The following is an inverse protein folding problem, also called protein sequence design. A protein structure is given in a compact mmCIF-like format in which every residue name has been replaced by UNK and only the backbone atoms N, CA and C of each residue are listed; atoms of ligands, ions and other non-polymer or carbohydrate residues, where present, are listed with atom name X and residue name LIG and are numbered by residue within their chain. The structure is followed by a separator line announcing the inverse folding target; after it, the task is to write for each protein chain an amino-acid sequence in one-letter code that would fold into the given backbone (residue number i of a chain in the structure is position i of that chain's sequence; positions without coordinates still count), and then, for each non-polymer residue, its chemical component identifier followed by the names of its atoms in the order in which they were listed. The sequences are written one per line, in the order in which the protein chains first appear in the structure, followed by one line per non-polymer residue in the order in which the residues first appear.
data_IF_525251408733
#
_entry.id   IF_525251408733
#
_cell.length_a   1.000
_cell.length_b   1.000
_cell.length_c   1.000
_cell.angle_alpha   90.00
_cell.angle_beta   90.00
_cell.angle_gamma   90.00
#
_symmetry.space_group_name_H-M   'P 1'
#
loop_
_entity.id
_entity.type
_entity.pdbx_description
1 polymer ?
#
# COMPACT_ATOMS: atom_id res chain seq x y z
N UNK A 1 11.85 -13.30 -83.89
CA UNK A 1 11.30 -12.52 -83.38
C UNK A 1 9.84 -12.62 -82.96
N UNK A 2 10.11 -12.75 -81.46
CA UNK A 2 9.81 -11.96 -80.07
C UNK A 2 10.31 -12.15 -78.68
N UNK A 3 11.32 -11.82 -78.65
CA UNK A 3 11.82 -11.63 -77.87
C UNK A 3 11.26 -10.41 -77.08
N UNK A 4 10.51 -10.08 -76.08
CA UNK A 4 10.30 -9.11 -75.31
C UNK A 4 8.85 -8.96 -75.19
N UNK A 5 8.12 -10.18 -74.39
CA UNK A 5 7.21 -9.33 -73.39
C UNK A 5 7.20 -9.84 -71.68
N UNK A 6 7.61 -8.65 -71.39
CA UNK A 6 7.77 -9.13 -69.57
C UNK A 6 6.51 -9.26 -69.26
N UNK A 7 6.55 -10.68 -68.68
CA UNK A 7 5.65 -10.93 -67.85
C UNK A 7 5.84 -9.62 -66.47
N UNK A 8 4.57 -9.41 -66.28
CA UNK A 8 4.62 -8.53 -65.01
C UNK A 8 3.93 -9.54 -64.13
N UNK A 9 5.03 -10.32 -63.49
CA UNK A 9 4.53 -11.05 -62.04
C UNK A 9 5.85 -10.94 -61.74
N UNK A 10 6.25 -10.07 -60.86
CA UNK A 10 6.58 -10.07 -59.46
C UNK A 10 7.04 -10.63 -58.71
N UNK A 11 7.80 -11.41 -58.44
CA UNK A 11 8.28 -12.38 -57.30
C UNK A 11 7.48 -12.14 -56.26
N UNK A 12 6.04 -12.66 -55.85
CA UNK A 12 5.49 -12.71 -54.71
C UNK A 12 6.37 -13.66 -53.79
N UNK A 13 7.23 -12.49 -52.83
CA UNK A 13 7.50 -13.55 -51.60
C UNK A 13 6.85 -13.59 -50.75
N UNK A 14 6.36 -14.93 -50.01
CA UNK A 14 5.33 -15.10 -49.30
C UNK A 14 5.77 -13.96 -47.87
N UNK A 15 5.31 -13.02 -47.79
CA UNK A 15 5.84 -12.31 -46.43
C UNK A 15 4.54 -12.85 -45.38
N UNK A 16 5.30 -13.90 -44.87
CA UNK A 16 5.35 -14.50 -43.50
C UNK A 16 4.98 -13.47 -42.79
N UNK A 17 3.54 -12.88 -42.63
CA UNK A 17 3.48 -11.59 -41.95
C UNK A 17 4.17 -12.18 -39.78
N UNK A 18 5.67 -12.32 -39.62
CA UNK A 18 5.67 -12.38 -38.76
C UNK A 18 4.41 -11.61 -37.72
N UNK A 19 4.08 -12.53 -36.75
CA UNK A 19 3.05 -11.88 -35.93
C UNK A 19 4.20 -11.78 -34.89
N UNK A 20 4.09 -10.41 -34.80
CA UNK A 20 5.07 -9.45 -33.63
C UNK A 20 4.40 -9.76 -32.24
N UNK A 21 5.57 -11.03 -31.27
CA UNK A 21 4.91 -11.25 -29.92
C UNK A 21 4.34 -10.16 -29.22
N UNK A 22 3.27 -10.03 -29.03
CA UNK A 22 2.37 -9.48 -28.00
C UNK A 22 2.98 -9.45 -27.09
N UNK A 23 3.32 -8.10 -26.16
CA UNK A 23 3.95 -7.96 -24.88
C UNK A 23 5.48 -7.13 -24.91
N UNK A 24 6.19 -7.62 -25.85
CA UNK A 24 7.58 -7.13 -26.05
C UNK A 24 8.11 -5.91 -25.09
N UNK A 25 7.21 -5.37 -25.46
CA UNK A 25 7.04 -3.10 -24.58
C UNK A 25 6.43 -3.03 -23.80
N UNK A 26 6.75 -2.29 -23.21
CA UNK A 26 5.59 -1.57 -22.03
C UNK A 26 5.75 -0.11 -21.70
N UNK A 27 4.90 0.62 -22.15
CA UNK A 27 5.08 1.98 -21.45
C UNK A 27 5.03 2.23 -20.19
N UNK A 28 6.03 3.46 -19.52
CA UNK A 28 6.06 3.80 -18.58
C UNK A 28 4.90 4.22 -17.97
N UNK A 29 3.83 4.39 -17.02
CA UNK A 29 3.12 5.61 -16.57
C UNK A 29 3.41 6.52 -16.33
N UNK A 30 4.43 6.79 -15.89
CA UNK A 30 4.59 8.40 -14.86
C UNK A 30 5.60 8.72 -16.67
N UNK A 31 6.75 8.62 -17.26
CA UNK A 31 7.41 9.34 -17.96
C UNK A 31 6.98 9.32 -19.20
N UNK A 32 6.60 8.29 -20.21
CA UNK A 32 6.05 7.59 -21.32
C UNK A 32 6.77 7.16 -22.61
N UNK A 33 8.39 6.77 -21.44
CA UNK A 33 9.08 5.70 -22.35
C UNK A 33 8.60 4.64 -22.49
N UNK A 34 9.15 3.73 -23.49
CA UNK A 34 8.79 2.68 -24.19
C UNK A 34 9.98 1.51 -23.66
N UNK A 35 9.73 0.82 -23.08
CA UNK A 35 10.15 -0.27 -22.51
C UNK A 35 10.47 -1.13 -22.90
N UNK A 36 11.75 -2.57 -23.29
CA UNK A 36 11.53 -3.51 -24.03
C UNK A 36 11.73 -4.49 -22.17
N UNK A 37 10.74 -5.61 -22.36
CA UNK A 37 10.44 -6.24 -21.32
C UNK A 37 11.55 -6.91 -20.35
N UNK A 38 12.53 -7.86 -21.34
CA UNK A 38 13.55 -8.07 -20.68
C UNK A 38 14.50 -7.23 -19.74
N UNK A 39 14.27 -5.75 -20.39
CA UNK A 39 15.33 -5.13 -20.02
C UNK A 39 14.46 -4.33 -18.30
N UNK A 40 13.51 -4.62 -18.41
CA UNK A 40 12.54 -4.11 -17.56
C UNK A 40 12.46 -5.20 -16.55
N UNK A 41 12.50 -6.44 -16.62
CA UNK A 41 12.61 -7.53 -15.93
C UNK A 41 14.07 -7.50 -15.30
N UNK A 42 15.48 -7.04 -16.16
CA UNK A 42 16.51 -7.54 -15.53
C UNK A 42 16.91 -6.32 -14.62
N UNK A 43 16.00 -4.89 -14.46
CA UNK A 43 15.84 -3.77 -14.01
C UNK A 43 15.33 -4.08 -12.91
N UNK A 44 14.43 -5.43 -12.45
CA UNK A 44 13.93 -5.64 -11.08
C UNK A 44 12.16 -5.04 -11.64
N UNK A 45 11.66 -4.98 -12.70
CA UNK A 45 10.47 -3.63 -13.00
C UNK A 45 10.55 -2.57 -12.58
N UNK A 46 11.73 -1.73 -12.60
CA UNK A 46 11.39 -0.59 -12.38
C UNK A 46 11.81 0.24 -13.92
N UNK A 47 11.72 1.15 -14.41
CA UNK A 47 11.66 2.05 -15.16
C UNK A 47 13.26 2.61 -15.09
N UNK A 48 14.47 2.57 -16.20
CA UNK A 48 15.38 2.65 -16.49
C UNK A 48 15.57 4.20 -16.58
N UNK A 49 14.43 4.84 -16.91
CA UNK A 49 14.98 6.26 -16.83
C UNK A 49 14.41 7.28 -15.80
N UNK A 50 13.27 7.12 -15.31
CA UNK A 50 12.38 7.82 -14.12
C UNK A 50 12.71 6.86 -12.73
N UNK A 51 13.27 5.71 -12.61
CA UNK A 51 12.69 4.47 -11.28
C UNK A 51 11.78 4.59 -11.01
N UNK A 52 10.32 4.61 -11.67
CA UNK A 52 9.47 4.00 -11.71
C UNK A 52 9.22 2.61 -11.17
N UNK A 53 8.40 2.85 -10.26
CA UNK A 53 8.09 1.07 -9.79
C UNK A 53 7.02 0.52 -10.20
N UNK A 54 7.03 -0.18 -11.23
CA UNK A 54 5.73 -1.11 -11.76
C UNK A 54 5.25 -2.35 -10.70
N UNK A 55 4.06 -2.38 -10.97
CA UNK A 55 3.26 -3.72 -10.11
C UNK A 55 3.51 -4.61 -10.60
N UNK A 56 4.10 -5.64 -9.62
CA UNK A 56 4.44 -7.03 -10.54
C UNK A 56 3.76 -7.76 -9.26
N UNK A 57 3.86 -9.09 -10.11
CA UNK A 57 2.73 -10.21 -9.09
C UNK A 57 3.44 -10.78 -8.43
N UNK A 58 2.81 -11.38 -7.14
CA UNK A 58 3.50 -11.63 -5.57
C UNK A 58 4.92 -12.76 -6.26
N UNK A 59 4.58 -13.88 -6.95
CA UNK A 59 5.45 -14.46 -6.95
C UNK A 59 6.68 -14.00 -7.74
N UNK A 60 6.93 -12.92 -8.50
CA UNK A 60 7.89 -12.33 -8.90
C UNK A 60 8.13 -11.61 -7.84
N UNK A 61 7.73 -10.95 -6.65
CA UNK A 61 8.60 -10.49 -5.48
C UNK A 61 9.16 -11.49 -4.55
N UNK A 62 8.49 -12.73 -5.13
CA UNK A 62 9.42 -14.03 -3.91
C UNK A 62 10.33 -14.26 -4.64
N UNK A 63 10.49 -14.27 -6.37
CA UNK A 63 11.95 -14.55 -6.74
C UNK A 63 12.78 -13.36 -6.31
N UNK A 64 12.53 -12.46 -6.59
CA UNK A 64 13.38 -10.91 -6.24
C UNK A 64 13.94 -10.87 -4.94
N UNK A 65 13.33 -11.10 -4.05
CA UNK A 65 13.70 -11.48 -2.46
C UNK A 65 14.26 -12.63 -2.06
N UNK A 66 13.72 -13.92 -1.99
CA UNK A 66 14.45 -14.48 -1.31
C UNK A 66 15.46 -16.03 -2.30
N UNK A 67 16.40 -16.78 -1.79
CA UNK A 67 17.06 -17.47 -2.21
C UNK A 67 16.74 -18.38 -3.24
N UNK A 68 16.96 -18.70 -4.43
CA UNK A 68 16.24 -19.69 -5.47
C UNK A 68 16.53 -20.89 -5.31
N UNK A 69 14.87 -21.55 -5.41
CA UNK A 69 14.77 -22.39 -4.68
C UNK A 69 14.16 -22.91 -3.49
N UNK A 70 14.55 -21.63 -2.66
CA UNK A 70 14.17 -21.49 -0.95
C UNK A 70 12.62 -21.73 -0.98
N UNK A 71 11.63 -21.47 -1.37
CA UNK A 71 10.36 -20.83 -1.56
C UNK A 71 9.37 -22.08 -1.06
N UNK A 72 8.88 -22.34 -0.31
CA UNK A 72 8.24 -22.62 -0.14
C UNK A 72 6.65 -22.51 0.82
N UNK A 73 5.66 -22.49 -0.24
CA UNK A 73 4.78 -22.51 -0.71
C UNK A 73 3.72 -23.17 1.13
N UNK A 74 3.22 -22.21 1.73
CA UNK A 74 1.99 -22.52 3.07
C UNK A 74 0.56 -22.45 2.80
N UNK A 75 -0.55 -23.20 3.09
CA UNK A 75 -1.52 -23.02 3.19
C UNK A 75 -2.39 -22.20 1.93
N UNK A 76 -1.86 -22.87 1.15
CA UNK A 76 -2.60 -22.40 -0.78
C UNK A 76 -3.84 -23.38 -0.41
N UNK A 77 -4.02 -24.21 0.47
CA UNK A 77 -5.60 -24.70 0.91
C UNK A 77 -6.33 -23.67 1.08
N UNK A 78 -6.31 -22.97 1.66
CA UNK A 78 -7.05 -21.90 2.54
C UNK A 78 -7.64 -20.76 1.38
N UNK A 79 -8.82 -21.12 0.75
CA UNK A 79 -9.46 -19.93 -0.55
C UNK A 79 -10.72 -19.73 0.26
N UNK A 80 -10.39 -18.04 -0.75
CA UNK A 80 -12.40 -17.72 -0.76
C UNK A 80 -13.16 -18.15 -0.77
N UNK A 81 -14.61 -18.57 0.24
CA UNK A 81 -15.84 -18.64 -0.61
C UNK A 81 -16.38 -17.31 -0.28
N UNK A 82 -17.85 -17.59 -0.91
CA UNK A 82 -18.66 -16.66 -0.99
C UNK A 82 -19.86 -16.77 0.47
N UNK A 83 -19.62 -16.07 1.83
CA UNK A 83 -20.56 -16.75 2.69
C UNK A 83 -21.73 -15.90 2.90
N UNK A 84 -21.36 -14.59 1.35
CA UNK A 84 -22.59 -13.44 2.60
C UNK A 84 -23.46 -14.01 1.21
N UNK A 85 -22.92 -14.72 0.07
CA UNK A 85 -23.90 -14.79 -1.50
C UNK A 85 -23.98 -13.91 -2.21
N UNK A 86 -23.08 -13.44 -1.67
CA UNK A 86 -23.17 -11.66 -2.43
C UNK A 86 -23.35 -11.59 -4.14
N UNK A 87 -24.22 -10.73 -4.53
CA UNK A 87 -24.18 -10.00 -5.40
C UNK A 87 -24.39 -8.21 -5.58
N UNK A 88 -23.52 -8.13 -6.83
CA UNK A 88 -23.70 -6.51 -6.90
C UNK A 88 -24.09 -7.19 -8.92
N UNK A 89 -23.28 -5.92 -9.81
CA UNK A 89 -23.38 -6.65 -10.92
C UNK A 89 -22.57 -8.03 -11.98
N UNK A 90 -22.31 -8.30 -10.78
CA UNK A 90 -22.07 -9.64 -10.77
C UNK A 90 -21.22 -10.92 -9.70
N UNK A 91 -21.73 -11.58 -9.46
CA UNK A 91 -22.24 -12.35 -8.57
C UNK A 91 -20.54 -12.48 -8.00
N UNK A 92 -19.89 -12.64 -6.47
CA UNK A 92 -18.61 -12.39 -6.00
C UNK A 92 -17.89 -14.19 -6.05
N UNK A 93 -18.64 -15.15 -6.28
CA UNK A 93 -18.11 -16.14 -6.54
C UNK A 93 -17.31 -16.35 -8.56
N UNK A 94 -17.98 -15.41 -9.13
CA UNK A 94 -17.78 -15.69 -10.65
C UNK A 94 -16.52 -14.41 -10.68
N UNK A 95 -16.34 -13.39 -9.61
CA UNK A 95 -15.02 -13.08 -9.99
C UNK A 95 -14.08 -13.56 -8.74
N UNK A 96 -14.28 -14.37 -7.78
CA UNK A 96 -13.11 -15.13 -7.48
C UNK A 96 -12.57 -16.07 -8.89
N UNK A 97 -14.28 -16.67 -9.79
CA UNK A 97 -13.41 -17.69 -10.32
C UNK A 97 -12.86 -17.05 -11.41
N UNK A 98 -12.99 -15.77 -11.95
CA UNK A 98 -12.28 -15.12 -12.79
C UNK A 98 -10.74 -14.39 -12.60
N UNK A 99 -10.76 -13.80 -11.23
CA UNK A 99 -9.01 -13.86 -10.80
C UNK A 99 -8.73 -14.92 -10.60
N UNK A 100 -8.87 -15.94 -10.19
CA UNK A 100 -7.84 -17.21 -9.98
C UNK A 100 -7.45 -17.82 -11.63
N UNK A 101 -8.27 -17.31 -12.70
CA UNK A 101 -7.83 -17.65 -13.85
C UNK A 101 -6.85 -16.45 -14.33
N UNK A 102 -7.08 -15.39 -14.40
CA UNK A 102 -6.23 -14.53 -14.38
C UNK A 102 -4.87 -13.87 -13.71
N UNK A 103 -4.66 -14.42 -12.38
CA UNK A 103 -3.41 -14.47 -11.80
C UNK A 103 -3.10 -15.90 -11.80
N UNK A 104 -3.43 -16.91 -11.70
CA UNK A 104 -3.11 -17.91 -11.53
C UNK A 104 -2.92 -18.26 -9.78
N UNK A 105 -3.52 -17.44 -8.93
CA UNK A 105 -3.37 -17.66 -7.57
C UNK A 105 -4.41 -18.38 -6.85
N UNK A 106 -4.71 -18.54 -5.62
CA UNK A 106 -5.62 -19.32 -5.14
C UNK A 106 -6.50 -18.14 -4.59
N UNK A 107 -5.38 -16.84 -4.01
CA UNK A 107 -5.81 -16.07 -3.23
C UNK A 107 -5.23 -14.66 -2.97
N UNK A 108 -5.65 -13.00 -2.77
CA UNK A 108 -4.65 -12.66 -2.98
C UNK A 108 -3.33 -12.14 -2.26
N UNK A 109 -3.03 -13.24 -1.42
CA UNK A 109 -1.36 -13.75 -0.84
C UNK A 109 -1.26 -14.76 -0.91
N UNK A 110 0.13 -14.56 -1.45
CA UNK A 110 0.72 -15.54 -0.95
C UNK A 110 1.47 -15.74 0.12
N UNK A 111 1.43 -16.82 0.88
CA UNK A 111 1.98 -17.08 2.13
C UNK A 111 3.33 -18.22 2.49
N UNK A 112 4.68 -18.38 2.74
CA UNK A 112 5.74 -19.49 2.54
C UNK A 112 6.50 -19.19 3.44
N UNK A 113 7.68 -20.16 3.75
CA UNK A 113 8.67 -20.12 4.26
C UNK A 113 10.00 -20.26 2.90
N UNK A 114 10.85 -19.16 3.34
CA UNK A 114 11.89 -19.15 2.72
C UNK A 114 13.48 -18.69 2.96
N UNK A 115 14.44 -18.62 2.44
CA UNK A 115 15.97 -17.86 3.04
C UNK A 115 16.03 -16.68 2.03
N UNK A 116 16.70 -16.05 2.57
CA UNK A 116 17.42 -14.82 2.21
C UNK A 116 18.95 -15.08 2.95
N UNK A 117 19.82 -15.21 1.93
CA UNK A 117 21.29 -15.35 2.18
C UNK A 117 21.90 -16.65 3.25
N UNK A 118 20.60 -17.65 2.96
CA UNK A 118 20.66 -18.70 4.25
C UNK A 118 19.97 -18.46 5.38
N UNK A 119 19.48 -17.19 5.65
CA UNK A 119 18.66 -17.18 6.60
C UNK A 119 17.11 -17.11 6.83
N UNK A 120 16.43 -17.83 7.54
CA UNK A 120 15.49 -18.41 7.28
C UNK A 120 14.43 -16.95 7.53
N UNK A 121 13.20 -17.18 6.95
CA UNK A 121 12.11 -15.93 6.99
C UNK A 121 10.65 -16.77 7.01
N UNK A 122 9.57 -15.92 7.32
CA UNK A 122 8.42 -16.36 6.86
C UNK A 122 8.12 -15.13 5.85
N UNK A 123 7.61 -15.35 4.87
CA UNK A 123 7.08 -14.30 4.27
C UNK A 123 5.55 -13.92 3.92
N UNK A 124 4.96 -12.91 3.29
CA UNK A 124 3.54 -13.31 3.04
C UNK A 124 3.54 -11.65 1.97
N UNK A 125 3.15 -12.25 0.59
CA UNK A 125 3.54 -10.92 -0.62
C UNK A 125 1.92 -11.32 -0.80
N UNK A 126 1.32 -9.54 -0.81
CA UNK A 126 -0.07 -9.65 -1.75
C UNK A 126 0.05 -9.24 -2.94
N UNK A 127 -0.79 -10.00 -3.89
CA UNK A 127 -0.56 -9.48 -5.04
C UNK A 127 -2.49 -8.42 -5.07
N UNK A 128 -1.87 -7.38 -6.09
CA UNK A 128 -3.06 -6.68 -6.27
C UNK A 128 -4.01 -7.21 -7.34
N UNK A 129 -3.31 -7.59 -8.33
CA UNK A 129 -4.01 -8.17 -9.48
C UNK A 129 -5.29 -9.48 -9.22
N UNK A 130 -5.25 -10.03 -7.73
CA UNK A 130 -6.55 -10.57 -7.66
C UNK A 130 -7.38 -9.52 -6.60
N UNK A 131 -8.26 -9.27 -7.19
CA UNK A 131 -9.34 -8.23 -7.16
C UNK A 131 -9.20 -7.03 -6.07
N UNK A 132 -7.80 -6.70 -6.54
CA UNK A 132 -7.63 -5.30 -6.00
C UNK A 132 -6.40 -5.39 -4.72
N UNK A 133 -6.28 -6.88 -4.49
CA UNK A 133 -5.05 -7.29 -3.37
C UNK A 133 -5.81 -6.96 -2.11
N UNK A 134 -7.81 -6.92 -2.15
CA UNK A 134 -8.19 -6.59 -0.94
C UNK A 134 -8.32 -8.30 -0.30
N UNK A 135 -7.94 -7.23 1.38
CA UNK A 135 -8.08 -8.40 2.22
C UNK A 135 -9.54 -8.99 2.36
N UNK A 136 -9.56 -10.64 2.05
CA UNK A 136 -10.63 -10.94 2.49
C UNK A 136 -10.25 -12.52 3.51
N UNK A 137 -11.46 -13.00 4.22
CA UNK A 137 -11.30 -13.82 4.97
C UNK A 137 -10.20 -15.29 4.79
N UNK A 138 -9.97 -15.88 3.80
CA UNK A 138 -8.82 -16.44 3.56
C UNK A 138 -7.63 -15.82 3.63
N UNK A 139 -7.50 -14.42 2.91
CA UNK A 139 -6.45 -13.84 2.71
C UNK A 139 -5.65 -13.69 4.84
N UNK A 140 -6.96 -12.56 5.16
CA UNK A 140 -6.58 -12.59 6.93
C UNK A 140 -6.62 -14.54 7.28
N UNK A 141 -6.73 -15.53 7.18
CA UNK A 141 -6.47 -16.60 7.54
C UNK A 141 -5.22 -17.06 7.17
N UNK A 142 -4.81 -16.99 5.93
CA UNK A 142 -2.94 -16.94 5.88
C UNK A 142 -2.32 -16.52 6.36
N UNK A 143 -2.53 -14.95 6.20
CA UNK A 143 -1.53 -13.92 7.43
C UNK A 143 -1.35 -14.46 8.34
N UNK A 144 -2.79 -14.95 9.66
CA UNK A 144 -2.78 -15.59 10.66
C UNK A 144 -2.27 -16.38 10.76
N UNK A 145 -2.11 -17.80 9.88
CA UNK A 145 -1.47 -18.69 9.75
C UNK A 145 0.17 -18.28 9.39
N UNK A 146 0.83 -17.42 8.78
CA UNK A 146 1.90 -17.03 8.44
C UNK A 146 2.78 -16.38 9.91
N UNK A 147 2.00 -15.70 10.85
CA UNK A 147 2.75 -15.32 12.15
C UNK A 147 2.63 -16.10 12.77
N UNK A 148 1.65 -17.27 13.20
CA UNK A 148 1.63 -18.86 13.95
C UNK A 148 2.94 -19.20 13.74
N UNK A 149 3.20 -19.53 12.19
CA UNK A 149 4.28 -20.08 11.62
C UNK A 149 5.95 -19.10 12.20
N UNK A 150 5.68 -18.39 12.13
CA UNK A 150 6.34 -17.46 12.65
C UNK A 150 6.84 -17.51 13.76
N UNK A 151 5.96 -17.28 14.48
CA UNK A 151 6.08 -17.66 16.21
C UNK A 151 6.16 -19.10 16.33
N UNK A 152 5.84 -20.48 15.92
CA UNK A 152 6.41 -21.54 16.33
C UNK A 152 7.41 -21.53 15.73
N UNK A 153 8.07 -21.57 14.94
CA UNK A 153 9.13 -21.51 14.04
C UNK A 153 10.95 -20.30 14.99
N UNK A 154 10.27 -19.50 15.46
CA UNK A 154 10.98 -18.23 15.66
C UNK A 154 11.79 -17.24 14.53
N UNK A 155 11.07 -17.71 13.51
CA UNK A 155 11.64 -17.25 12.17
C UNK A 155 11.08 -15.66 11.82
N UNK A 156 11.65 -14.73 11.56
CA UNK A 156 11.58 -13.54 11.34
C UNK A 156 10.53 -13.31 9.87
N UNK A 157 9.30 -13.06 10.44
CA UNK A 157 7.94 -12.31 9.83
C UNK A 157 7.94 -11.11 8.90
N UNK A 158 8.28 -11.49 7.77
CA UNK A 158 8.14 -10.24 6.52
C UNK A 158 6.81 -10.45 6.22
N UNK A 159 6.35 -9.28 6.07
CA UNK A 159 4.75 -8.79 4.94
C UNK A 159 4.91 -7.87 3.99
N UNK A 160 4.72 -8.11 3.10
CA UNK A 160 4.41 -7.00 1.57
C UNK A 160 3.27 -7.17 1.48
N UNK A 161 2.75 -5.69 1.52
CA UNK A 161 1.23 -5.16 0.89
C UNK A 161 1.19 -4.55 0.16
N UNK A 162 0.35 -4.96 -0.75
CA UNK A 162 -0.13 -4.60 -1.94
C UNK A 162 -1.57 -4.65 -1.97
N UNK A 163 -2.78 -3.35 -1.23
CA UNK A 163 -4.06 -3.72 -1.28
C UNK A 163 -4.79 -2.50 -1.59
N UNK A 164 -6.24 -2.60 -2.17
CA UNK A 164 -7.21 -1.57 -2.16
C UNK A 164 -8.12 -1.58 -0.70
N UNK A 165 -7.53 -2.30 -0.17
CA UNK A 165 -8.31 -2.45 1.18
C UNK A 165 -9.07 -3.64 1.55
N UNK A 166 -9.98 -3.74 2.78
CA UNK A 166 -10.92 -4.54 2.97
C UNK A 166 -12.12 -5.03 1.94
N UNK A 167 -12.06 -6.79 1.97
CA UNK A 167 -12.72 -6.94 0.77
C UNK A 167 -14.24 -6.76 0.78
N UNK A 168 -14.66 -5.74 0.58
CA UNK A 168 -16.28 -5.46 0.57
C UNK A 168 -17.45 -6.13 0.55
N UNK A 169 -16.56 -7.57 -0.54
CA UNK A 169 -18.16 -8.38 -0.81
C UNK A 169 -18.21 -9.83 0.42
N UNK A 170 -17.39 -9.65 1.02
CA UNK A 170 -17.42 -10.48 2.32
C UNK A 170 -17.51 -9.90 3.81
N UNK A 171 -17.78 -8.39 3.55
CA UNK A 171 -18.69 -7.24 4.43
C UNK A 171 -17.53 -7.50 5.85
N UNK A 172 -18.06 -7.78 7.13
CA UNK A 172 -17.80 -7.45 8.37
C UNK A 172 -16.68 -8.60 8.14
N UNK A 173 -16.72 -9.68 7.95
CA UNK A 173 -15.81 -10.79 7.96
C UNK A 173 -14.21 -10.14 7.30
N UNK A 174 -14.40 -9.24 6.70
CA UNK A 174 -13.16 -8.52 6.04
C UNK A 174 -12.35 -7.79 7.14
N UNK A 175 -13.72 -6.50 7.71
CA UNK A 175 -13.04 -5.70 8.56
C UNK A 175 -12.28 -6.79 9.86
N UNK A 176 -12.98 -7.67 10.07
CA UNK A 176 -12.58 -8.88 11.71
C UNK A 176 -11.02 -8.97 11.12
N UNK A 177 -10.57 -9.48 9.90
CA UNK A 177 -9.92 -10.08 9.75
C UNK A 177 -8.41 -8.91 10.21
N UNK A 178 -8.79 -7.27 10.27
CA UNK A 178 -7.51 -6.53 10.60
C UNK A 178 -7.26 -7.28 12.53
N UNK A 179 -8.55 -7.00 12.99
CA UNK A 179 -8.52 -7.28 14.64
C UNK A 179 -7.75 -8.74 14.60
N UNK A 180 -7.93 -9.49 13.78
CA UNK A 180 -7.66 -10.84 14.07
C UNK A 180 -5.76 -10.94 13.39
N UNK A 181 -5.39 -10.31 12.81
CA UNK A 181 -3.77 -9.87 11.82
C UNK A 181 -3.25 -9.49 13.38
N UNK A 182 -3.71 -8.22 13.83
CA UNK A 182 -2.81 -7.30 14.89
C UNK A 182 -3.14 -8.05 16.39
N UNK A 183 -4.11 -8.70 16.77
CA UNK A 183 -4.00 -9.91 17.85
C UNK A 183 -2.73 -10.74 18.01
N UNK A 184 -2.52 -11.09 16.48
CA UNK A 184 -1.58 -12.38 16.42
C UNK A 184 0.12 -11.45 16.12
N UNK A 185 0.41 -10.52 15.78
CA UNK A 185 1.07 -9.79 15.67
C UNK A 185 1.87 -9.29 16.80
N UNK A 186 0.64 -8.83 17.74
CA UNK A 186 1.09 -8.40 19.31
C UNK A 186 1.54 -9.79 19.86
N UNK A 187 1.10 -10.84 19.90
CA UNK A 187 1.93 -12.15 20.54
C UNK A 187 2.82 -12.00 20.03
N UNK A 188 3.21 -11.56 18.56
CA UNK A 188 4.90 -12.40 17.51
C UNK A 188 5.68 -11.17 18.30
N UNK A 189 4.90 -9.94 18.87
CA UNK A 189 5.80 -8.89 19.47
C UNK A 189 6.33 -8.93 20.94
N UNK A 190 5.76 -9.30 20.89
CA UNK A 190 5.84 -10.27 23.20
C UNK A 190 6.52 -11.42 22.77
N UNK A 191 6.70 -12.54 22.02
CA UNK A 191 7.62 -13.56 22.12
C UNK A 191 8.93 -12.55 21.25
N UNK A 192 9.22 -11.84 20.83
CA UNK A 192 10.44 -11.15 20.33
C UNK A 192 10.73 -11.40 18.99
N UNK A 193 9.69 -12.28 18.31
CA UNK A 193 10.31 -12.67 16.88
C UNK A 193 10.12 -10.90 15.83
N UNK A 194 11.10 -10.72 15.17
CA UNK A 194 10.99 -9.42 13.95
C UNK A 194 10.05 -9.87 13.25
N UNK A 195 9.06 -8.53 13.44
CA UNK A 195 7.97 -8.62 12.06
C UNK A 195 8.73 -6.85 10.87
N UNK A 196 9.04 -7.37 10.05
CA UNK A 196 9.63 -6.28 8.23
C UNK A 196 8.28 -6.30 8.10
N UNK A 197 7.47 -4.99 7.95
CA UNK A 197 6.69 -4.56 7.25
C UNK A 197 7.32 -4.06 5.61
N UNK A 198 6.81 -4.19 4.13
CA UNK A 198 7.21 -3.77 3.36
C UNK A 198 5.71 -3.30 2.81
N UNK A 199 5.50 -1.50 2.59
CA UNK A 199 4.65 -1.15 1.40
C UNK A 199 4.49 -1.05 0.33
N UNK A 200 3.58 -1.43 -0.60
CA UNK A 200 4.49 -1.09 -2.34
C UNK A 200 3.01 -0.51 -2.72
N UNK A 201 3.22 -0.26 -3.89
CA UNK A 201 1.64 0.82 -4.55
C UNK A 201 1.15 -0.70 -4.73
N UNK A 202 -0.17 0.09 -4.51
CA UNK A 202 -1.09 0.86 -3.69
C UNK A 202 -1.05 -0.03 -2.27
N UNK A 203 -1.21 0.63 -0.98
CA UNK A 203 -1.19 -0.04 0.42
C UNK A 203 -2.57 1.24 0.86
N UNK A 204 -3.80 0.58 1.01
CA UNK A 204 -4.87 1.29 1.65
C UNK A 204 -5.51 1.11 2.19
N UNK A 205 -6.72 1.34 2.79
CA UNK A 205 -7.81 0.98 3.90
C UNK A 205 -7.11 0.40 4.63
N UNK A 206 -7.88 -0.51 5.34
CA UNK A 206 -7.75 -1.63 6.24
C UNK A 206 -6.71 -2.55 6.36
N UNK A 207 -5.59 -2.65 5.10
CA UNK A 207 -4.91 -3.27 5.20
C UNK A 207 -3.73 -2.07 6.49
N UNK A 208 -3.24 -0.74 5.51
CA UNK A 208 -2.73 0.06 6.18
C UNK A 208 -3.47 0.20 7.83
N UNK A 209 -4.19 0.63 7.88
CA UNK A 209 -4.78 0.54 8.97
C UNK A 209 -4.62 -0.91 9.97
N UNK A 210 -3.91 -1.72 9.60
CA UNK A 210 -3.61 -2.83 10.40
C UNK A 210 -2.38 -3.17 10.42
N UNK A 211 -1.89 -4.78 10.20
CA UNK A 211 -0.63 -4.95 10.03
C UNK A 211 0.29 -4.61 9.54
N UNK A 212 -0.14 -3.66 8.31
CA UNK A 212 0.65 -2.99 7.73
C UNK A 212 1.66 -1.90 8.26
N UNK A 213 0.98 -1.29 9.15
CA UNK A 213 1.61 0.37 9.91
C UNK A 213 2.30 -0.19 11.52
N UNK A 214 2.33 -1.71 11.85
CA UNK A 214 2.80 -2.01 12.73
C UNK A 214 3.63 -3.23 12.95
N UNK A 215 4.60 -2.73 11.82
CA UNK A 215 6.06 -3.66 11.86
C UNK A 215 7.18 -3.16 12.69
N UNK A 216 7.92 -3.66 13.34
CA UNK A 216 9.36 -3.40 13.67
C UNK A 216 10.22 -2.52 13.17
N UNK A 217 10.37 -2.54 11.89
CA UNK A 217 10.83 -1.79 10.78
C UNK A 217 9.75 -2.10 9.76
N UNK A 218 9.22 -0.96 9.27
CA UNK A 218 8.33 0.10 8.30
C UNK A 218 9.08 0.39 7.26
N UNK A 219 8.97 -0.38 6.24
CA UNK A 219 10.11 -0.33 4.92
C UNK A 219 8.75 0.47 3.66
N UNK A 220 8.73 1.14 2.55
CA UNK A 220 8.51 1.33 1.46
C UNK A 220 8.84 1.55 0.27
N UNK A 221 8.16 1.12 -0.84
CA UNK A 221 8.70 1.65 -2.25
C UNK A 221 8.89 2.88 -3.12
N UNK A 222 9.77 3.61 -3.27
CA UNK A 222 9.45 4.94 -3.77
C UNK A 222 8.29 5.40 -4.57
N UNK A 223 7.65 6.41 -4.38
CA UNK A 223 6.23 6.83 -4.78
C UNK A 223 5.15 5.98 -4.62
N UNK A 224 4.85 4.83 -3.97
CA UNK A 224 4.20 4.27 -3.45
C UNK A 224 3.10 4.84 -2.60
N UNK A 225 1.38 4.91 -3.05
CA UNK A 225 0.61 5.46 -2.56
C UNK A 225 0.14 4.76 -1.36
N UNK A 226 0.38 5.58 -0.20
CA UNK A 226 -0.04 4.81 1.29
C UNK A 226 -1.29 5.45 1.56
N UNK A 227 -2.22 4.91 2.43
CA UNK A 227 -2.99 6.17 3.53
C UNK A 227 -4.47 4.95 3.69
N UNK A 228 -5.22 5.57 4.48
CA UNK A 228 -6.17 4.52 5.33
C UNK A 228 -7.28 5.13 4.12
N UNK A 229 -7.49 6.11 3.61
CA UNK A 229 -8.73 6.61 2.78
C UNK A 229 -8.36 7.40 1.77
N UNK A 230 -8.98 6.96 0.57
CA UNK A 230 -8.18 7.07 -1.32
C UNK A 230 -8.21 8.57 -1.43
N UNK A 231 -7.41 8.82 -2.01
CA UNK A 231 -7.18 10.59 -2.32
C UNK A 231 -8.56 11.14 -2.38
N UNK A 232 -8.71 10.46 -3.49
CA UNK A 232 -10.18 10.84 -4.35
C UNK A 232 -11.12 11.01 -2.89
N UNK A 233 -11.69 10.20 -2.22
CA UNK A 233 -12.62 10.28 -1.03
C UNK A 233 -12.61 11.71 -0.20
N UNK A 234 -10.91 11.40 -0.12
CA UNK A 234 -10.51 12.60 0.99
C UNK A 234 -10.85 14.17 0.09
N UNK A 235 -10.07 14.01 -1.15
CA UNK A 235 -10.69 15.76 -1.47
C UNK A 235 -12.19 15.78 -2.04
N UNK A 236 -13.27 14.51 -2.15
CA UNK A 236 -14.53 14.89 -2.02
C UNK A 236 -14.94 15.20 -0.42
N UNK A 237 -14.55 14.48 0.13
CA UNK A 237 -14.96 15.14 1.70
C UNK A 237 -14.26 16.52 2.24
N UNK A 238 -13.05 17.28 2.23
CA UNK A 238 -12.61 18.02 2.73
C UNK A 238 -13.15 19.47 1.43
N UNK A 239 -13.09 18.99 0.16
CA UNK A 239 -13.80 20.25 -0.72
C UNK A 239 -12.49 20.85 -1.27
N UNK A 240 -11.27 20.65 -1.28
CA UNK A 240 -10.28 21.05 -1.20
C UNK A 240 -9.56 20.19 -1.79
N UNK A 241 -8.07 20.82 -2.73
CA UNK A 241 -6.87 20.24 -3.60
C UNK A 241 -5.93 19.90 -2.38
N UNK A 242 -5.84 18.30 -2.84
CA UNK A 242 -4.65 17.75 -1.96
C UNK A 242 -3.24 18.37 -2.12
N UNK A 243 -2.51 18.14 -0.92
CA UNK A 243 -0.87 18.67 -1.42
C UNK A 243 -0.22 18.05 -2.50
N UNK A 244 0.70 18.75 -3.21
CA UNK A 244 1.89 17.23 -4.04
C UNK A 244 2.19 16.68 -3.41
N UNK A 245 1.99 15.65 -3.60
CA UNK A 245 2.88 13.99 -3.08
C UNK A 245 2.06 13.45 -2.19
N UNK A 246 0.40 14.13 -1.66
CA UNK A 246 -0.36 13.90 -0.67
C UNK A 246 -0.15 11.96 -0.66
N UNK A 247 0.11 11.09 0.60
CA UNK A 247 0.26 9.80 0.60
C UNK A 247 1.25 9.09 -0.13
N UNK A 248 1.93 9.86 -0.75
CA UNK A 248 2.63 8.88 -1.37
C UNK A 248 4.48 8.59 -0.16
N UNK A 249 5.37 7.76 -0.34
CA UNK A 249 6.42 7.03 0.34
C UNK A 249 6.65 8.40 0.92
N UNK A 250 7.29 8.80 0.03
CA UNK A 250 7.94 9.90 0.69
C UNK A 250 7.11 11.12 1.48
N UNK A 251 5.97 11.74 1.34
CA UNK A 251 5.03 12.39 2.60
C UNK A 251 4.98 11.28 3.80
N UNK A 252 4.68 9.99 4.05
CA UNK A 252 4.72 9.72 4.91
C UNK A 252 5.86 9.31 5.78
N UNK A 253 7.16 9.10 5.48
CA UNK A 253 8.60 9.23 5.89
C UNK A 253 8.47 10.88 6.32
N UNK A 254 8.39 11.80 5.80
CA UNK A 254 8.23 13.26 6.42
C UNK A 254 7.68 13.58 7.70
N UNK A 255 6.46 12.27 8.10
CA UNK A 255 5.11 12.65 8.47
C UNK A 255 5.51 11.30 9.89
N UNK A 256 6.99 10.52 10.07
CA UNK A 256 7.19 9.33 10.41
C UNK A 256 6.63 8.52 10.72
N UNK A 257 5.87 8.08 9.82
CA UNK A 257 4.79 6.90 9.70
C UNK A 257 5.79 5.54 9.06
N UNK A 258 6.73 6.02 7.90
CA UNK A 258 7.68 5.20 7.40
C UNK A 258 9.19 5.26 8.04
N UNK A 259 9.96 4.19 8.00
CA UNK A 259 10.69 4.50 8.41
C UNK A 259 12.55 4.34 7.43
N UNK A 260 12.11 3.60 6.50
CA UNK A 260 13.47 3.89 5.20
C UNK A 260 12.25 3.82 3.51
N UNK A 261 12.57 4.56 3.27
CA UNK A 261 11.93 4.36 1.23
C UNK A 261 13.50 3.18 0.65
N UNK A 262 12.91 2.62 0.22
CA UNK A 262 13.83 1.74 -0.38
C UNK A 262 13.79 1.03 -2.05
N UNK A 263 14.56 1.50 -2.70
CA UNK A 263 14.63 1.07 -4.14
C UNK A 263 14.51 -0.23 -4.23
N UNK A 264 13.94 -1.12 -5.32
CA UNK A 264 13.28 -2.59 -5.14
C UNK A 264 14.60 -3.67 -5.58
N UNK A 265 15.40 -2.67 -5.89
CA UNK A 265 17.27 -2.89 -6.11
C UNK A 265 18.02 -3.04 -5.04
N UNK A 266 17.43 -2.53 -4.11
CA UNK A 266 17.95 -2.47 -2.80
C UNK A 266 17.55 -3.40 -1.85
N UNK A 267 16.34 -3.86 -1.96
CA UNK A 267 15.41 -4.26 -1.05
C UNK A 267 15.70 -5.26 -0.64
N UNK A 268 16.36 -6.57 -1.24
CA UNK A 268 17.00 -7.97 -0.42
C UNK A 268 17.94 -7.39 0.11
N UNK A 269 19.03 -6.92 -0.19
CA UNK A 269 20.32 -6.72 0.06
C UNK A 269 19.56 -5.57 1.96
N UNK A 270 18.72 -4.80 1.57
CA UNK A 270 18.35 -4.17 2.82
C UNK A 270 17.36 -5.05 4.09
N UNK A 271 16.97 -6.14 3.23
CA UNK A 271 15.76 -7.20 4.27
C UNK A 271 17.24 -7.96 4.65
N UNK A 272 18.29 -8.34 3.69
CA UNK A 272 19.35 -9.30 4.78
C UNK A 272 19.99 -8.79 5.58
N UNK A 273 20.49 -7.10 5.91
CA UNK A 273 20.53 -6.62 6.47
C UNK A 273 19.99 -6.85 7.74
N UNK A 274 18.80 -6.38 7.83
CA UNK A 274 17.67 -6.03 9.01
C UNK A 274 17.98 -7.47 9.72
N UNK A 275 17.77 -8.73 8.34
CA UNK A 275 17.55 -9.84 9.43
C UNK A 275 18.72 -10.34 10.19
N UNK A 276 20.19 -10.25 9.79
CA UNK A 276 21.41 -9.91 9.71
C UNK A 276 21.27 -9.07 11.73
N UNK A 277 20.80 -8.21 11.36
CA UNK A 277 20.94 -7.14 12.70
C UNK A 277 19.87 -8.16 13.77
N UNK A 278 18.68 -8.23 13.56
CA UNK A 278 17.97 -8.54 14.29
C UNK A 278 18.59 -10.05 14.99
N UNK A 279 19.17 -10.80 13.92
CA UNK A 279 19.82 -12.27 14.46
C UNK A 279 20.61 -11.68 15.27
N UNK A 280 21.41 -10.84 15.26
CA UNK A 280 22.76 -10.70 16.09
C UNK A 280 22.04 -9.99 17.92
N UNK A 281 21.20 -9.33 17.45
CA UNK A 281 20.19 -8.49 18.56
C UNK A 281 19.66 -9.72 19.34
N UNK A 282 19.20 -10.90 18.97
CA UNK A 282 18.64 -11.82 19.53
C UNK A 282 19.93 -12.45 20.96
N UNK A 283 21.16 -12.55 20.00
CA UNK A 283 22.15 -13.13 21.11
C UNK A 283 22.44 -12.06 22.01
N UNK A 284 21.86 -11.31 22.83
CA UNK A 284 22.44 -10.11 23.28
C UNK A 284 21.75 -10.75 24.77
N UNK A 285 22.39 -10.20 25.92
CA UNK A 285 21.39 -10.11 27.04
C UNK A 285 20.51 -9.54 27.35
N UNK A 286 18.68 -10.18 27.26
CA UNK A 286 17.58 -9.38 26.92
C UNK A 286 17.21 -8.97 28.42
N UNK A 287 16.95 -7.45 28.16
CA UNK A 287 15.85 -7.50 29.57
C UNK A 287 14.65 -8.11 29.47
N UNK A 288 14.46 -8.74 30.93
CA UNK A 288 13.22 -9.56 30.92
C UNK A 288 11.89 -8.64 30.18
N UNK A 289 11.22 -9.30 29.16
CA UNK A 289 10.19 -8.60 28.74
C UNK A 289 9.29 -8.05 29.50
N UNK A 290 8.66 -6.93 29.89
CA UNK A 290 7.64 -6.84 30.69
C UNK A 290 6.52 -7.87 30.23
N UNK A 291 6.06 -8.52 31.14
CA UNK A 291 4.40 -8.83 31.36
C UNK A 291 3.72 -8.44 30.79
N UNK A 292 2.39 -8.87 30.06
CA UNK A 292 1.93 -8.11 29.51
C UNK A 292 0.57 -7.68 30.89
N UNK A 293 0.79 -8.39 31.74
CA UNK A 293 0.19 -7.93 33.11
C UNK A 293 0.88 -6.96 33.87
N UNK A 294 1.88 -7.05 33.92
CA UNK A 294 2.41 -5.58 34.46
C UNK A 294 2.64 -4.18 34.14
N UNK A 295 1.88 -4.14 32.66
CA UNK A 295 1.43 -3.11 31.90
C UNK A 295 0.00 -2.84 32.30
N UNK A 296 -0.52 -3.97 32.38
CA UNK A 296 -2.30 -3.98 32.95
C UNK A 296 -2.60 -3.25 34.26
N UNK A 297 -1.38 -3.93 35.65
CA UNK A 297 -1.68 -3.26 36.35
C UNK A 297 -0.54 -2.01 36.85
N UNK A 298 -0.15 -1.43 35.81
CA UNK A 298 0.50 0.40 35.97
C UNK A 298 -0.68 0.62 35.25
N UNK A 299 -1.45 0.31 34.54
CA UNK A 299 -2.74 0.86 33.76
C UNK A 299 -3.79 1.64 34.98
N UNK A 300 -4.16 0.14 35.80
CA UNK A 300 -4.41 0.24 37.26
C UNK A 300 -4.11 1.25 37.68
N UNK A 301 -2.63 1.14 38.49
CA UNK A 301 -2.46 2.21 39.13
C UNK A 301 -2.34 3.83 38.55
N UNK A 302 -2.36 4.07 37.22
CA UNK A 302 -2.03 5.46 36.88
C UNK A 302 -3.96 6.06 36.64
N UNK A 303 -5.04 4.76 36.06
CA UNK A 303 -6.01 5.28 36.68
C UNK A 303 -6.67 5.39 37.39
N UNK A 304 -6.82 6.37 38.55
CA UNK A 304 -7.09 6.42 39.80
C UNK A 304 -9.16 5.91 39.67
N UNK A 305 -9.78 5.11 40.63
CA UNK A 305 -11.03 5.05 40.03
C UNK A 305 -11.88 5.64 39.21
N UNK A 306 -12.12 5.28 37.97
CA UNK A 306 -13.14 5.94 37.36
C UNK A 306 -14.37 5.81 38.13
N UNK A 307 -14.76 7.02 38.75
CA UNK A 307 -15.99 6.83 39.59
C UNK A 307 -16.91 6.61 38.45
N UNK A 308 -17.86 5.64 38.91
CA UNK A 308 -18.89 4.93 38.61
C UNK A 308 -20.08 5.54 38.97
N UNK A 309 -19.86 7.35 38.45
CA UNK A 309 -21.10 8.47 38.21
C UNK A 309 -21.64 7.16 36.69
N UNK A 310 -22.44 6.40 37.55
CA UNK A 310 -23.59 6.06 35.91
C UNK A 310 -23.98 7.56 35.55
N UNK A 311 -23.97 7.93 34.61
CA UNK A 311 -24.60 8.97 33.92
C UNK A 311 -25.97 8.38 33.72
N UNK A 312 -26.59 9.33 34.18
CA UNK A 312 -28.21 8.92 34.08
C UNK A 312 -28.44 8.39 32.36
N UNK A 313 -29.61 7.71 32.44
CA UNK A 313 -30.04 7.32 31.12
C UNK A 313 -30.36 8.13 30.34
N UNK A 314 -29.92 8.46 29.08
CA UNK A 314 -30.17 9.54 28.16
C UNK A 314 -31.88 9.93 27.99
N UNK A 315 -32.07 10.97 28.52
CA UNK A 315 -33.92 11.41 28.76
C UNK A 315 -34.02 10.70 26.84
N UNK A 316 -35.49 10.49 26.70
CA UNK A 316 -36.08 10.12 25.65
C UNK A 316 -35.93 11.53 24.87
N UNK A 317 -35.86 11.55 23.53
CA UNK A 317 -35.69 12.85 22.99
C UNK A 317 -37.16 13.23 22.87
N UNK A 318 -37.14 14.33 23.52
CA UNK A 318 -38.00 15.59 23.36
C UNK A 318 -38.47 15.65 21.96
N UNK A 319 -40.57 15.82 21.80
CA UNK A 319 -40.95 15.32 20.68
C UNK A 319 -40.33 16.30 19.94
N UNK A 320 -39.79 14.93 18.58
CA UNK A 320 -39.81 15.73 17.02
C UNK A 320 -40.71 16.77 16.41
N UNK A 321 -39.77 17.98 15.80
CA UNK A 321 -40.68 19.43 15.42
C UNK A 321 -41.39 18.75 14.67
N UNK A 322 -42.60 19.49 14.79
CA UNK A 322 -43.88 19.11 13.57
C UNK A 322 -42.90 19.76 11.98
N UNK A 323 -43.77 18.71 11.12
CA UNK A 323 -43.16 19.18 9.44
C UNK A 323 -43.31 20.52 9.03
N UNK A 324 -42.47 21.29 8.68
CA UNK A 324 -43.07 22.55 8.64
C UNK A 324 -42.06 23.62 8.93
N UNK A 325 -40.96 24.10 10.07
CA UNK A 325 -40.36 24.70 10.45
C UNK A 325 -39.08 24.72 9.00
N UNK A 326 -38.84 26.02 9.08
CA UNK A 326 -37.59 26.10 8.05
C UNK A 326 -36.31 26.22 8.67
N UNK A 327 -35.51 25.36 8.42
CA UNK A 327 -33.58 25.10 9.09
C UNK A 327 -34.01 26.36 9.15
N UNK A 328 -33.25 26.80 10.54
CA UNK A 328 -32.42 28.22 10.79
C UNK A 328 -30.73 27.91 9.90
N UNK A 329 -31.05 29.04 9.32
CA UNK A 329 -29.62 29.34 9.27
C UNK A 329 -28.64 29.41 9.59
N UNK A 330 -27.42 28.50 8.86
CA UNK A 330 -26.01 28.52 9.83
C UNK A 330 -25.59 29.77 9.79
N UNK A 331 -25.54 30.57 10.55
CA UNK A 331 -24.21 31.43 10.52
C UNK A 331 -23.33 31.15 11.25
N UNK A 332 -21.77 30.93 10.45
CA UNK A 332 -20.84 30.56 10.86
C UNK A 332 -20.08 31.73 11.72
N UNK A 333 -19.94 31.22 13.17
CA UNK A 333 -19.36 32.04 14.41
C UNK A 333 -18.42 32.35 13.45
N UNK A 334 -17.53 33.78 13.73
CA UNK A 334 -15.99 33.91 13.49
C UNK A 334 -15.30 33.60 14.58
N UNK A 335 -14.05 32.42 13.91
CA UNK A 335 -12.67 32.29 14.63
C UNK A 335 -12.71 33.43 15.20
N UNK A 336 -11.85 33.73 15.98
CA UNK A 336 -10.60 34.60 16.92
C UNK A 336 -9.59 33.96 15.93
N UNK A 337 -8.85 34.75 15.57
CA UNK A 337 -7.19 34.71 15.35
C UNK A 337 -6.48 35.15 16.40
N UNK A 338 -5.11 34.36 16.87
CA UNK A 338 -4.46 34.78 17.84
C UNK A 338 -3.70 36.58 17.87
N UNK A 339 -4.29 37.36 18.27
CA UNK A 339 -4.11 38.75 18.04
C UNK A 339 -5.18 39.53 17.05
N UNK A 340 -6.38 39.36 17.54
CA UNK A 340 -7.45 40.99 18.02
C UNK A 340 -7.27 41.98 17.21
N UNK A 341 -7.47 41.80 15.86
CA UNK A 341 -7.18 43.10 14.99
C UNK A 341 -8.58 42.44 14.23
N UNK A 342 -9.37 43.66 13.83
CA UNK A 342 -10.68 43.09 12.62
C UNK A 342 -9.82 43.68 11.53
N UNK A 343 -10.05 42.88 10.38
CA UNK A 343 -10.13 42.84 8.92
C UNK A 343 -11.05 43.42 8.52
N UNK A 344 -11.19 44.18 7.44
CA UNK A 344 -12.01 45.45 6.72
C UNK A 344 -12.26 44.47 5.49
N UNK A 345 -13.55 44.08 4.71
CA UNK A 345 -14.39 43.31 3.89
C UNK A 345 -13.76 44.24 2.67
N UNK A 346 -12.66 43.97 1.74
CA UNK A 346 -12.37 44.43 0.19
C UNK A 346 -13.25 43.35 -1.12
N UNK A 347 -14.45 43.84 -1.18
CA UNK A 347 -15.02 43.57 -2.29
C UNK A 347 -14.50 44.23 -3.91
N UNK A 348 -14.11 42.91 -4.71
CA UNK A 348 -13.69 43.30 -6.15
C UNK A 348 -14.38 41.99 -7.10
N UNK A 349 -15.27 42.59 -7.97
CA UNK A 349 -15.39 41.88 -8.83
C UNK A 349 -14.78 41.42 -9.90
N UNK A 350 -14.90 40.54 -10.42
CA UNK A 350 -13.23 39.74 -11.40
C UNK A 350 -14.11 40.91 -13.30
N UNK A 351 -12.64 41.22 -13.43
CA UNK A 351 -12.46 41.87 -14.69
C UNK A 351 -11.96 40.88 -15.79
N UNK A 352 -12.57 41.03 -17.14
CA UNK A 352 -11.85 39.81 -18.28
C UNK A 352 -10.67 40.13 -18.19
N UNK A 353 -9.95 38.89 -18.57
CA UNK A 353 -8.66 38.48 -19.60
C UNK A 353 -9.22 38.62 -21.17
N UNK A 354 -8.26 39.26 -21.95
CA UNK A 354 -8.24 38.77 -23.19
C UNK A 354 -7.50 37.89 -23.48
N UNK A 355 -7.91 37.07 -24.69
CA UNK A 355 -7.27 36.44 -25.53
C UNK A 355 -5.61 36.42 -26.23
N UNK A 356 -4.68 36.19 -26.30
CA UNK A 356 -3.69 36.05 -27.81
C UNK A 356 -2.12 34.94 -27.53
N UNK A 357 -1.76 34.56 -28.25
CA UNK A 357 -1.50 33.61 -28.67
C UNK A 357 -0.16 33.47 -28.88
N UNK A 358 0.52 32.41 -29.83
CA UNK A 358 2.05 31.81 -29.04
C UNK A 358 3.18 32.27 -29.54
N UNK A 359 4.44 32.44 -28.89
CA UNK A 359 5.74 31.77 -30.00
C UNK A 359 7.24 32.45 -29.06
N UNK A 360 8.25 31.76 -28.77
CA UNK A 360 9.65 31.49 -28.71
C UNK A 360 9.67 31.80 -27.12
N UNK A 361 11.01 30.54 -26.83
CA UNK A 361 12.23 30.19 -26.57
C UNK A 361 13.11 31.03 -26.98
N UNK A 362 14.59 31.24 -26.69
CA UNK A 362 14.89 30.36 -25.47
C UNK A 362 16.20 30.84 -24.67
N UNK A 363 16.73 29.79 -23.59
CA UNK A 363 17.72 30.11 -23.14
C UNK A 363 18.05 30.69 -21.83
N UNK A 364 19.02 30.05 -20.55
CA UNK A 364 18.74 30.82 -19.43
C UNK A 364 19.53 29.85 -18.31
N UNK A 365 20.62 29.35 -18.34
CA UNK A 365 21.40 28.30 -17.05
C UNK A 365 21.15 28.90 -15.51
N UNK A 366 20.91 28.53 -14.82
CA UNK A 366 21.04 28.62 -13.40
C UNK A 366 20.84 27.39 -12.54
N UNK A 367 22.11 26.62 -12.47
CA UNK A 367 22.28 26.06 -11.13
C UNK A 367 21.85 26.42 -10.16
N UNK A 368 22.21 25.13 -9.19
CA UNK A 368 21.97 24.19 -7.63
C UNK A 368 22.12 25.08 -7.16
N UNK A 369 21.91 25.34 -5.76
CA UNK A 369 22.56 25.89 -4.60
C UNK A 369 22.57 24.41 -3.75
N UNK A 370 23.65 24.19 -3.21
CA UNK A 370 23.48 22.82 -2.60
C UNK A 370 23.19 23.65 -1.24
N UNK A 371 22.98 22.24 0.00
CA UNK A 371 23.38 22.66 1.14
C UNK A 371 23.04 23.14 2.49
N UNK A 372 21.71 22.74 2.58
CA UNK A 372 21.48 23.13 4.37
C UNK A 372 21.48 22.05 5.50
N UNK A 373 22.85 22.15 5.85
CA UNK A 373 22.67 20.76 7.14
C UNK A 373 21.37 21.47 8.50
N UNK A 374 21.29 20.59 8.65
CA UNK A 374 20.23 20.46 10.23
C UNK A 374 20.65 20.45 11.14
N UNK A 375 21.13 21.41 12.35
CA UNK A 375 21.76 21.20 13.43
C UNK A 375 21.10 19.90 14.53
N UNK A 376 21.82 19.35 14.81
CA UNK A 376 21.37 17.95 16.12
C UNK A 376 21.45 18.36 17.20
N UNK A 377 20.83 18.58 17.89
CA UNK A 377 20.85 19.38 19.13
C UNK A 377 21.59 17.89 20.15
N UNK A 378 22.37 18.34 20.94
CA UNK A 378 23.20 17.01 22.07
C UNK A 378 21.58 16.89 22.90
#
# INVERSE_FOLDING_TARGET
MSWLKRSKEGLKTPQRKRELPDGLWTKCEECGEILYQKELERNLWTCTKCSYHFRIPARTYVKILLDEGSFVERFSEVVSTDPLRFRDTKRYADRLKKAREETGLSEAILVGEGTIEGRPLVIGVMDFAFLGGSMASAAGERIARGILLSLEKRHPLVLLSSSGGARMFEGILSLMQMAKANALLARLSDAGVPYISIMTHPTTGGVTASFASVGDVILAEPRALIGFAGPRVIKQTINQELPEGFQTSEFLLAKGMIDRIVHRNELRKTLSWLLQFFAAAAMLPQKPRRRAGETLARFRAVGGPIAQTAAPPPKPPEEAPAPGVPLREFQPSATQGPNGVPAAPSGETPAEAPKETPGSTPGGSTAFPADREIPIRE
#
